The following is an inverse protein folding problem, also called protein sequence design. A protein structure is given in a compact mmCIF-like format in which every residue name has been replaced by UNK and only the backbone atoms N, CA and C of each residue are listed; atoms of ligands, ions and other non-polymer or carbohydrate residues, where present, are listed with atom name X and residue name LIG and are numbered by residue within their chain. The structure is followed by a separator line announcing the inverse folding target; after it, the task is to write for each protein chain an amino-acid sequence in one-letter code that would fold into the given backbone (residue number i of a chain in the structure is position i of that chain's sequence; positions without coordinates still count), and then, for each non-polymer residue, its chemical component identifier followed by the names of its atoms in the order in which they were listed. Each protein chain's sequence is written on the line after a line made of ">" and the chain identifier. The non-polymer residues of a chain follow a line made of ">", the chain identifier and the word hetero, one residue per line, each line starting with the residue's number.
data_IF_603019521951
#
_entry.id   IF_603019521951
#
_cell.length_a   1.000
_cell.length_b   1.000
_cell.length_c   1.000
_cell.angle_alpha   90.00
_cell.angle_beta   90.00
_cell.angle_gamma   90.00
#
_symmetry.space_group_name_H-M   'P 1'
#
loop_
_entity.id
_entity.type
_entity.pdbx_description
1 polymer ?
#
# COMPACT_ATOMS: atom_id res chain seq x y z
N UNK A 1 0.17 17.10 -16.53
CA UNK A 1 0.72 15.64 -16.29
C UNK A 1 2.40 15.66 -16.92
N UNK A 2 3.03 14.51 -16.03
CA UNK A 2 4.05 13.77 -16.40
C UNK A 2 4.05 12.71 -16.83
N UNK A 3 3.70 12.09 -18.18
CA UNK A 3 3.89 10.58 -18.64
C UNK A 3 5.15 9.87 -19.22
N UNK A 4 5.58 8.74 -18.72
CA UNK A 4 6.61 7.96 -18.68
C UNK A 4 6.03 6.32 -19.34
N UNK A 5 6.81 5.87 -19.79
CA UNK A 5 7.05 4.47 -20.62
C UNK A 5 7.46 3.55 -19.58
N UNK A 6 6.85 2.76 -19.36
CA UNK A 6 7.76 1.86 -18.29
C UNK A 6 8.59 0.52 -19.27
N UNK A 7 9.87 0.86 -18.90
CA UNK A 7 10.95 -0.37 -20.09
C UNK A 7 10.64 -1.57 -19.35
N UNK A 8 10.69 -1.48 -17.95
CA UNK A 8 10.91 -3.17 -17.33
C UNK A 8 9.78 -2.97 -15.80
N UNK A 9 9.46 -4.39 -15.81
CA UNK A 9 8.65 -4.68 -14.62
C UNK A 9 9.66 -5.85 -13.75
N UNK A 10 9.97 -5.51 -12.66
CA UNK A 10 10.95 -6.22 -11.65
C UNK A 10 9.73 -6.82 -10.80
N UNK A 11 9.02 -8.14 -11.13
CA UNK A 11 8.68 -8.68 -9.93
C UNK A 11 9.25 -8.74 -9.14
N UNK A 12 9.15 -9.39 -7.92
CA UNK A 12 9.63 -10.44 -7.04
C UNK A 12 10.30 -11.82 -6.94
N UNK A 13 10.74 -12.31 -6.85
CA UNK A 13 11.33 -13.64 -7.17
C UNK A 13 10.20 -15.04 -6.99
N UNK A 14 9.96 -14.57 -5.82
CA UNK A 14 8.89 -15.25 -4.93
C UNK A 14 7.49 -15.23 -4.58
N UNK A 15 6.87 -14.10 -5.48
CA UNK A 15 5.48 -13.68 -6.03
C UNK A 15 4.34 -14.74 -5.94
N UNK A 16 3.78 -15.15 -5.49
CA UNK A 16 2.75 -15.71 -5.80
C UNK A 16 1.17 -15.18 -5.78
N UNK A 17 0.52 -15.36 -6.65
CA UNK A 17 -0.65 -14.97 -6.76
C UNK A 17 -1.96 -15.62 -6.11
N UNK A 18 -1.77 -16.60 -5.73
CA UNK A 18 -2.52 -17.98 -4.62
C UNK A 18 -3.00 -17.17 -3.43
N UNK A 19 -1.75 -16.52 -2.67
CA UNK A 19 -2.10 -15.78 -1.35
C UNK A 19 -1.15 -14.84 -1.46
N UNK A 20 -1.00 -14.23 -2.20
CA UNK A 20 -0.55 -12.88 -2.26
C UNK A 20 1.06 -12.69 -1.85
N UNK A 21 1.55 -14.29 -1.83
CA UNK A 21 3.15 -13.78 -1.23
C UNK A 21 3.86 -13.26 -1.86
N UNK A 22 4.89 -12.13 -1.05
CA UNK A 22 5.50 -11.27 -1.39
C UNK A 22 5.52 -10.19 -2.88
N UNK A 23 4.14 -9.69 -2.50
CA UNK A 23 3.50 -8.65 -3.16
C UNK A 23 4.17 -7.27 -3.04
N UNK A 24 4.79 -7.37 -3.74
CA UNK A 24 5.62 -6.47 -4.16
C UNK A 24 6.49 -6.35 -5.82
N UNK A 25 6.27 -5.12 -6.71
CA UNK A 25 7.40 -4.93 -8.07
C UNK A 25 7.66 -3.80 -8.13
N UNK A 26 8.92 -3.38 -8.97
CA UNK A 26 9.88 -2.05 -9.24
C UNK A 26 9.36 -1.92 -10.56
N UNK A 27 9.28 -0.87 -11.13
CA UNK A 27 8.83 -0.09 -12.29
C UNK A 27 9.95 0.66 -12.94
N UNK A 28 10.80 0.19 -14.02
CA UNK A 28 12.04 0.86 -13.91
C UNK A 28 11.46 2.01 -15.65
N UNK A 29 11.21 2.86 -15.38
CA UNK A 29 10.78 4.20 -16.33
C UNK A 29 11.92 4.08 -17.99
N UNK A 30 11.60 4.69 -19.00
CA UNK A 30 12.47 4.71 -19.80
C UNK A 30 13.22 5.54 -20.01
N UNK A 31 12.92 7.05 -19.03
CA UNK A 31 13.84 7.64 -18.88
C UNK A 31 13.50 8.34 -17.49
N UNK A 32 14.33 8.91 -16.42
CA UNK A 32 14.02 9.82 -15.60
C UNK A 32 12.76 10.33 -15.51
N UNK A 33 12.26 10.38 -14.21
CA UNK A 33 11.53 11.64 -13.61
C UNK A 33 12.16 12.76 -13.16
N UNK A 34 11.84 14.16 -13.53
CA UNK A 34 12.63 15.23 -12.53
C UNK A 34 11.87 15.94 -11.36
N UNK A 35 12.46 16.12 -10.65
CA UNK A 35 12.00 16.39 -9.17
C UNK A 35 11.17 17.84 -9.24
N UNK A 36 10.16 18.04 -8.54
CA UNK A 36 9.49 19.73 -9.00
C UNK A 36 8.39 19.41 -7.73
N UNK A 37 7.93 20.77 -7.52
CA UNK A 37 6.86 20.73 -6.44
C UNK A 37 5.85 19.94 -6.22
N UNK A 38 5.40 19.04 -7.23
CA UNK A 38 4.33 17.85 -7.28
C UNK A 38 4.98 16.68 -7.92
N UNK A 39 6.55 16.04 -7.65
CA UNK A 39 6.93 15.27 -8.13
C UNK A 39 8.06 15.31 -6.82
N UNK A 40 7.49 14.25 -6.24
CA UNK A 40 9.18 13.94 -5.17
C UNK A 40 9.54 12.57 -4.70
N UNK A 41 10.36 12.27 -5.02
CA UNK A 41 10.67 10.96 -4.17
C UNK A 41 9.91 10.55 -2.70
N UNK A 42 9.57 9.39 -2.41
CA UNK A 42 9.67 8.84 -1.00
C UNK A 42 10.70 8.41 -0.50
N UNK A 43 10.98 8.14 0.92
CA UNK A 43 11.98 7.73 1.48
C UNK A 43 11.75 6.55 1.64
N UNK A 44 12.85 5.50 1.31
CA UNK A 44 12.80 3.86 1.56
C UNK A 44 12.79 3.89 3.11
N UNK A 45 12.23 2.74 3.52
CA UNK A 45 12.45 2.61 5.12
C UNK A 45 13.70 1.84 6.13
N UNK A 46 14.63 2.46 6.58
CA UNK A 46 15.90 1.74 6.78
C UNK A 46 15.70 0.35 7.87
N UNK A 47 16.83 -0.43 7.18
CA UNK A 47 16.43 -2.13 7.91
C UNK A 47 15.85 -1.56 9.58
N UNK A 48 16.47 -0.75 10.54
CA UNK A 48 16.41 -0.86 11.71
C UNK A 48 15.31 0.19 12.10
N UNK A 49 14.67 0.32 11.37
CA UNK A 49 13.39 0.95 11.54
C UNK A 49 12.50 0.27 12.15
N UNK A 50 11.67 0.13 13.26
CA UNK A 50 10.48 -0.27 13.60
C UNK A 50 8.99 -0.06 14.05
N UNK A 51 8.28 -0.50 12.60
CA UNK A 51 7.58 -0.49 12.36
C UNK A 51 6.41 0.28 13.35
N UNK A 52 6.23 -0.67 14.77
CA UNK A 52 5.32 -0.52 15.28
C UNK A 52 5.45 0.54 16.04
N UNK A 53 6.59 1.43 16.18
CA UNK A 53 6.34 2.47 16.81
C UNK A 53 5.95 4.21 15.94
N UNK A 54 5.78 3.55 14.21
CA UNK A 54 4.94 4.56 13.89
C UNK A 54 3.72 4.74 13.83
N UNK A 55 3.52 6.10 14.30
CA UNK A 55 2.29 6.52 14.60
C UNK A 55 0.96 7.63 13.68
N UNK A 56 2.19 8.35 12.87
CA UNK A 56 1.10 8.53 11.57
C UNK A 56 1.38 7.67 10.35
N UNK A 57 0.70 7.24 10.31
CA UNK A 57 0.56 6.59 8.73
C UNK A 57 -0.96 7.09 7.57
N UNK A 58 -0.65 7.05 6.69
CA UNK A 58 -0.98 7.61 5.63
C UNK A 58 -1.56 6.36 4.69
N UNK A 59 -2.72 6.69 3.89
CA UNK A 59 -2.91 6.04 2.50
C UNK A 59 -3.24 6.94 1.69
N UNK A 60 -3.13 6.78 0.38
CA UNK A 60 -3.68 7.74 -0.90
C UNK A 60 -3.93 7.19 -1.76
N UNK A 61 -4.82 7.48 -2.72
CA UNK A 61 -5.47 6.64 -4.04
C UNK A 61 -6.76 7.49 -4.59
N UNK A 62 -7.07 6.79 -6.13
CA UNK A 62 -7.96 7.08 -6.47
C UNK A 62 -9.00 6.63 -6.46
N UNK A 63 -8.78 4.80 -5.63
CA UNK A 63 -9.99 4.19 -5.70
C UNK A 63 -11.31 4.54 -5.22
N UNK A 64 -12.57 3.62 -5.30
CA UNK A 64 -13.99 3.94 -4.86
C UNK A 64 -13.91 4.74 -3.53
N UNK A 65 -14.51 5.15 -3.35
CA UNK A 65 -14.90 6.62 -2.14
C UNK A 65 -15.87 5.75 -1.24
N UNK A 66 -16.74 5.14 -1.92
CA UNK A 66 -18.09 4.09 -1.68
C UNK A 66 -17.97 2.81 -1.03
N UNK A 67 -18.13 2.38 -0.28
CA UNK A 67 -18.49 0.85 -0.90
C UNK A 67 -19.43 0.51 -1.31
N UNK A 68 -18.60 -0.72 -2.56
CA UNK A 68 -19.93 -0.67 -4.05
C UNK A 68 -19.61 0.30 -5.01
N UNK A 69 -19.21 0.86 -4.93
CA UNK A 69 -19.28 1.63 -6.21
C UNK A 69 -18.09 1.21 -6.89
N UNK A 70 -18.57 1.55 -8.59
CA UNK A 70 -17.64 0.96 -9.33
C UNK A 70 -16.53 2.03 -9.99
N UNK A 71 -16.86 3.25 -9.29
CA UNK A 71 -16.34 4.37 -9.86
C UNK A 71 -14.95 4.94 -8.86
N UNK A 72 -14.14 5.22 -9.75
CA UNK A 72 -12.54 5.89 -8.87
C UNK A 72 -13.03 7.16 -8.46
N UNK A 73 -12.46 7.64 -7.86
CA UNK A 73 -12.31 9.27 -7.61
C UNK A 73 -11.61 9.82 -8.24
N UNK A 74 -12.10 11.24 -8.69
CA UNK A 74 -11.35 12.11 -10.01
C UNK A 74 -10.25 12.87 -8.89
N UNK A 75 -10.32 13.05 -7.64
CA UNK A 75 -9.75 13.36 -7.02
C UNK A 75 -8.66 12.76 -6.46
N UNK A 76 -7.63 12.95 -6.12
CA UNK A 76 -6.59 11.96 -5.44
C UNK A 76 -7.23 12.08 -4.13
N UNK A 77 -7.74 10.93 -3.36
CA UNK A 77 -8.19 10.37 -2.11
C UNK A 77 -6.96 10.59 -1.14
N UNK A 78 -7.19 11.05 0.54
CA UNK A 78 -5.99 10.56 1.38
C UNK A 78 -6.42 10.29 2.67
N UNK A 79 -6.05 9.27 3.21
CA UNK A 79 -6.52 9.02 4.96
C UNK A 79 -5.36 8.83 5.76
N UNK A 80 -5.56 8.92 7.20
CA UNK A 80 -4.73 8.44 8.14
C UNK A 80 -5.07 7.34 8.58
N UNK A 81 -4.57 6.36 8.82
CA UNK A 81 -4.96 5.48 9.59
C UNK A 81 -3.75 4.55 10.61
N UNK A 82 -4.23 3.75 11.44
CA UNK A 82 -3.73 3.32 12.48
C UNK A 82 -2.86 1.84 12.32
N UNK A 83 -1.40 1.50 12.84
CA UNK A 83 -1.03 0.09 12.57
C UNK A 83 -1.99 -0.65 13.40
N UNK A 84 -2.21 -1.47 12.94
CA UNK A 84 -2.44 -2.79 13.72
C UNK A 84 -2.25 -3.76 14.02
N UNK A 85 -2.01 -4.25 15.22
CA UNK A 85 -0.82 -5.63 15.36
C UNK A 85 -1.28 -6.58 14.64
N UNK A 86 -0.29 -7.00 14.20
CA UNK A 86 0.13 -8.07 13.14
C UNK A 86 -0.95 -9.66 13.61
N UNK A 87 -0.40 -9.88 14.79
CA UNK A 87 -1.30 -11.22 15.65
C UNK A 87 -2.67 -10.81 15.71
N UNK A 88 -3.22 -10.15 16.32
CA UNK A 88 -4.21 -9.25 15.81
C UNK A 88 -4.98 -9.54 15.09
N UNK A 89 -4.95 -8.88 13.74
CA UNK A 89 -5.25 -9.07 12.77
C UNK A 89 -5.45 -10.66 11.91
N UNK A 90 -4.39 -11.51 12.12
CA UNK A 90 -4.28 -12.37 11.41
C UNK A 90 -5.10 -13.44 12.68
N UNK A 91 -5.72 -13.32 13.57
CA UNK A 91 -6.47 -13.81 14.30
C UNK A 91 -7.66 -14.89 13.48
N UNK A 92 -7.60 -15.54 14.43
CA UNK A 92 -8.90 -16.45 13.68
C UNK A 92 -10.65 -15.75 13.28
N UNK A 93 -10.68 -14.68 14.55
CA UNK A 93 -11.85 -13.83 13.76
C UNK A 93 -11.86 -12.82 12.81
N UNK A 94 -10.85 -12.24 12.13
CA UNK A 94 -10.23 -11.52 10.94
C UNK A 94 -9.53 -12.23 9.83
N UNK A 95 -8.78 -12.34 9.42
CA UNK A 95 -7.56 -13.09 8.45
C UNK A 95 -7.46 -14.36 8.52
N UNK A 96 -7.71 -15.14 9.30
CA UNK A 96 -7.96 -16.09 10.39
C UNK A 96 -6.10 -17.39 9.85
N UNK A 97 -5.24 -16.63 10.09
CA UNK A 97 -3.94 -16.73 9.36
C UNK A 97 -3.09 -16.50 7.85
N UNK A 98 -4.06 -15.76 7.47
CA UNK A 98 -3.73 -15.56 5.65
C UNK A 98 -2.88 -14.08 6.00
N UNK A 99 -2.44 -13.49 6.89
CA UNK A 99 -1.63 -12.91 7.00
C UNK A 99 -0.01 -13.50 7.31
N UNK A 100 0.86 -13.17 5.94
CA UNK A 100 1.99 -13.24 6.07
C UNK A 100 3.13 -12.63 7.42
N UNK A 101 4.09 -12.94 7.54
CA UNK A 101 5.33 -12.41 8.60
C UNK A 101 5.67 -10.61 7.85
N UNK A 102 5.78 -10.61 6.25
CA UNK A 102 6.01 -9.12 5.92
C UNK A 102 5.24 -8.67 5.63
N UNK A 103 3.62 -9.32 5.64
CA UNK A 103 2.88 -7.80 5.49
C UNK A 103 2.25 -7.25 7.20
N UNK A 104 1.91 -5.98 6.68
CA UNK A 104 1.38 -5.33 7.91
C UNK A 104 0.29 -5.18 7.57
N UNK A 105 -0.91 -4.81 8.96
CA UNK A 105 -2.29 -4.01 9.24
C UNK A 105 -2.24 -3.00 9.69
N UNK A 106 -3.26 -2.33 8.97
CA UNK A 106 -3.52 -1.14 8.94
C UNK A 106 -4.40 -0.52 8.57
N UNK A 107 -5.63 0.28 9.73
CA UNK A 107 -6.94 0.73 9.78
C UNK A 107 -7.22 1.08 10.95
N UNK A 108 -8.88 0.88 10.99
CA UNK A 108 -9.60 0.87 12.21
C UNK A 108 -10.45 -0.30 12.51
N UNK A 109 -10.15 -0.96 13.50
CA UNK A 109 -10.96 -2.12 13.91
C UNK A 109 -12.85 -1.98 13.65
N UNK A 110 -13.28 -0.78 14.02
CA UNK A 110 -14.97 -0.48 13.57
C UNK A 110 -15.34 -0.50 12.32
N UNK A 111 -13.92 -0.46 11.38
CA UNK A 111 -14.09 -0.46 10.16
C UNK A 111 -15.05 0.44 9.39
N UNK A 112 -14.69 1.74 9.14
CA UNK A 112 -14.70 3.08 8.49
C UNK A 112 -13.78 4.01 7.60
N UNK A 113 -12.71 3.61 7.84
CA UNK A 113 -11.33 4.43 6.99
C UNK A 113 -10.94 3.41 6.59
N UNK A 114 -10.57 2.49 4.94
CA UNK A 114 -9.97 2.04 4.65
C UNK A 114 -9.87 1.99 3.05
N UNK A 115 -8.64 1.16 2.56
CA UNK A 115 -8.67 1.15 0.89
C UNK A 115 -9.79 0.62 0.34
N UNK A 116 -10.37 0.85 -0.71
CA UNK A 116 -11.10 0.21 -2.08
C UNK A 116 -10.36 0.58 -3.28
N UNK A 117 -11.07 -0.89 -3.71
CA UNK A 117 -10.72 -0.61 -5.29
C UNK A 117 -12.23 -0.16 -6.03
#
# INVERSE_FOLDING_TARGET
>A
AVVRNVKQVVLHPYYSPVDYSYDIALLEFDRPVECSSYIQLACVAAPALKVSELKNCWIAGWGAVTARSQNSADRLQEAKVQLIDTQLCNSSRWYAGQVHPYNLCAGYPQGTIDTCQ
#
